data_IF_546485468271
#
_entry.id   IF_546485468271
#
_cell.length_a   1.000
_cell.length_b   1.000
_cell.length_c   1.000
_cell.angle_alpha   90.00
_cell.angle_beta   90.00
_cell.angle_gamma   90.00
#
_symmetry.space_group_name_H-M   'P 1'
#
loop_
_entity.id
_entity.type
_entity.pdbx_description
1 polymer ?
#
# COMPACT_ATOMS: atom_id res chain seq x y z
N UNK A 1 21.78 11.84 1.19
CA UNK A 1 20.40 12.60 2.13
C UNK A 1 19.72 13.76 1.96
N UNK A 2 20.31 15.02 2.52
CA UNK A 2 20.28 16.27 1.87
C UNK A 2 20.38 16.73 0.76
N UNK A 3 20.71 16.16 -0.05
CA UNK A 3 20.28 16.32 -1.44
C UNK A 3 19.05 16.27 -2.16
N UNK A 4 18.98 15.15 -1.66
CA UNK A 4 17.37 14.36 -2.38
C UNK A 4 16.06 15.45 -1.15
N UNK A 5 16.12 15.59 0.13
CA UNK A 5 15.56 16.52 0.43
C UNK A 5 14.72 17.97 0.14
N UNK A 6 16.30 18.81 -0.36
CA UNK A 6 16.51 19.94 -1.03
C UNK A 6 15.33 19.77 -2.22
N UNK A 7 14.81 19.10 -2.90
CA UNK A 7 14.28 18.94 -4.53
C UNK A 7 12.80 18.42 -4.21
N UNK A 8 12.13 19.55 -4.11
CA UNK A 8 10.10 19.35 -3.71
C UNK A 8 10.27 18.34 -4.38
N UNK A 9 10.12 17.93 -5.50
CA UNK A 9 9.42 16.62 -6.19
C UNK A 9 9.77 15.00 -5.28
N UNK A 10 10.88 15.24 -5.49
CA UNK A 10 11.36 14.10 -4.46
C UNK A 10 10.75 13.81 -3.13
N UNK A 11 10.78 15.27 -2.21
CA UNK A 11 10.13 15.53 -1.19
C UNK A 11 8.48 15.25 -1.13
N UNK A 12 7.73 15.32 -2.28
CA UNK A 12 6.46 14.80 -2.41
C UNK A 12 6.34 13.08 -2.54
N UNK A 13 7.44 12.33 -2.92
CA UNK A 13 7.43 10.89 -3.22
C UNK A 13 7.74 10.07 -1.64
N UNK A 14 8.36 10.99 -0.65
CA UNK A 14 8.81 10.51 0.39
C UNK A 14 7.35 11.07 0.93
N UNK A 15 7.11 11.92 1.30
CA UNK A 15 5.69 12.37 1.91
C UNK A 15 4.63 11.34 1.68
N UNK A 16 4.50 11.21 0.32
CA UNK A 16 3.15 10.11 -0.11
C UNK A 16 3.92 8.68 0.47
N UNK A 17 4.66 7.95 -0.25
CA UNK A 17 5.68 6.94 1.11
C UNK A 17 5.03 7.02 2.86
N UNK A 18 5.49 7.95 3.46
CA UNK A 18 4.95 8.06 4.40
C UNK A 18 3.57 8.20 4.69
N UNK A 19 2.97 9.16 4.30
CA UNK A 19 1.60 9.23 4.30
C UNK A 19 0.51 7.74 4.32
N UNK A 20 1.24 7.01 2.93
CA UNK A 20 0.57 5.45 2.39
C UNK A 20 0.55 5.04 3.46
N UNK A 21 2.40 4.68 4.55
CA UNK A 21 2.71 3.78 5.47
C UNK A 21 1.86 3.95 6.75
N UNK A 22 1.42 5.60 7.22
CA UNK A 22 0.49 5.58 8.49
C UNK A 22 -0.69 4.92 8.34
N UNK A 23 -1.24 5.56 6.90
CA UNK A 23 -2.67 4.80 6.80
C UNK A 23 -2.73 3.41 6.66
N UNK A 24 -1.78 2.58 5.97
CA UNK A 24 -2.26 1.34 6.25
C UNK A 24 -1.34 0.43 7.61
N UNK A 25 -0.74 1.42 8.45
CA UNK A 25 -0.12 1.00 9.78
C UNK A 25 -1.99 0.82 10.72
N UNK A 26 -2.55 2.35 10.44
CA UNK A 26 -3.57 2.25 11.32
C UNK A 26 -4.79 2.00 10.79
N UNK A 27 -4.71 1.07 9.43
CA UNK A 27 -6.03 0.33 8.98
C UNK A 27 -6.62 0.00 9.34
N UNK A 28 -5.99 -0.57 11.00
CA UNK A 28 -7.01 -1.68 11.74
C UNK A 28 -7.72 -0.63 12.90
N UNK A 29 -7.26 0.14 13.71
CA UNK A 29 -8.13 1.05 14.12
C UNK A 29 -9.30 1.42 13.59
N UNK A 30 -8.59 1.84 12.32
CA UNK A 30 -9.64 2.39 11.26
C UNK A 30 -11.15 2.03 10.91
N UNK A 31 -10.67 0.69 10.68
CA UNK A 31 -11.53 -0.18 10.29
C UNK A 31 -12.54 -0.30 11.27
N UNK A 32 -12.11 -0.84 12.59
CA UNK A 32 -13.01 -0.72 13.48
C UNK A 32 -13.78 -0.03 14.13
N UNK A 33 -13.08 1.06 13.93
CA UNK A 33 -14.04 2.56 14.11
C UNK A 33 -15.10 2.66 13.08
N UNK A 34 -15.15 2.52 11.99
CA UNK A 34 -15.56 2.41 10.62
C UNK A 34 -16.92 1.48 10.71
N UNK A 35 -16.66 -0.10 10.71
CA UNK A 35 -17.18 -0.99 11.37
C UNK A 35 -17.97 -1.09 12.28
N UNK A 36 -17.76 -0.19 13.54
CA UNK A 36 -18.70 -0.28 14.82
C UNK A 36 -19.67 0.65 14.56
N UNK A 37 -19.13 1.85 13.79
CA UNK A 37 -20.40 2.68 13.34
C UNK A 37 -21.32 2.78 12.05
N UNK A 38 -20.92 1.56 11.47
CA UNK A 38 -21.64 1.27 10.51
C UNK A 38 -22.67 -0.10 11.33
N UNK A 39 -22.25 -1.19 12.11
CA UNK A 39 -23.43 -2.12 12.77
C UNK A 39 -23.95 -1.57 13.98
N UNK A 40 -23.64 -0.07 14.73
CA UNK A 40 -24.24 -0.03 16.17
C UNK A 40 -23.61 -0.72 17.26
N UNK A 41 -22.50 -1.34 17.15
CA UNK A 41 -21.79 -1.89 18.59
C UNK A 41 -20.13 -1.64 18.74
N UNK A 42 -19.80 -1.92 19.47
CA UNK A 42 -18.37 -2.15 19.62
C UNK A 42 -17.85 -3.54 18.80
N UNK A 43 -17.11 -2.71 17.70
CA UNK A 43 -16.42 -4.21 16.72
C UNK A 43 -15.39 -3.88 16.79
N UNK A 44 -14.36 -5.04 17.30
CA UNK A 44 -13.05 -5.31 17.56
C UNK A 44 -12.64 -6.70 17.05
N UNK A 45 -11.08 -6.53 16.11
CA UNK A 45 -10.69 -7.95 15.99
C UNK A 45 -9.62 -8.51 17.09
N UNK A 46 -10.32 -10.00 17.00
CA UNK A 46 -10.01 -10.95 18.15
C UNK A 46 -8.46 -10.98 17.23
N UNK A 47 -8.00 -11.33 15.82
CA UNK A 47 -6.72 -11.58 15.40
C UNK A 47 -6.78 -10.15 14.57
N UNK A 48 -5.45 -10.02 14.22
CA UNK A 48 -5.03 -9.03 13.50
C UNK A 48 -5.36 -9.44 12.11
N UNK A 49 -5.70 -9.04 11.54
CA UNK A 49 -6.06 -9.20 9.73
C UNK A 49 -5.23 -8.72 9.12
N UNK A 50 -4.06 -7.75 9.32
CA UNK A 50 -3.13 -7.26 9.23
C UNK A 50 -1.34 -7.29 9.90
N UNK A 51 -0.63 -7.26 8.34
CA UNK A 51 0.42 -7.79 8.48
C UNK A 51 1.40 -6.68 8.77
N UNK A 52 1.29 -6.03 9.81
CA UNK A 52 2.41 -4.67 9.94
C UNK A 52 3.81 -5.06 9.26
N UNK A 53 4.80 -6.23 9.80
CA UNK A 53 5.77 -6.63 9.58
C UNK A 53 5.91 -6.29 7.65
N UNK A 54 5.24 -7.04 7.12
CA UNK A 54 4.98 -6.65 5.47
C UNK A 54 4.90 -5.05 5.14
N UNK A 55 3.80 -4.56 5.67
CA UNK A 55 4.05 -3.15 5.65
C UNK A 55 5.35 -2.30 5.74
N UNK A 56 6.30 -2.88 6.61
CA UNK A 56 7.46 -1.66 7.33
C UNK A 56 8.30 -2.46 6.14
N UNK A 57 8.48 -3.81 5.45
CA UNK A 57 9.74 -4.06 4.91
C UNK A 57 9.15 -3.70 3.55
N UNK A 58 7.68 -3.55 2.80
CA UNK A 58 7.25 -3.13 1.38
C UNK A 58 7.67 -1.55 1.85
N UNK A 59 7.86 -0.75 2.58
CA UNK A 59 8.25 0.80 2.28
C UNK A 59 10.11 1.03 2.23
N UNK A 60 10.09 -0.06 3.57
CA UNK A 60 12.02 -0.16 3.14
C UNK A 60 12.31 -0.74 1.96
N UNK A 61 11.40 -1.55 1.35
CA UNK A 61 11.85 -1.91 -0.23
C UNK A 61 11.57 -0.73 -1.33
N UNK A 62 10.68 -0.21 -0.80
CA UNK A 62 10.17 1.06 -1.61
C UNK A 62 11.20 1.92 -1.78
N UNK A 63 11.65 2.78 -0.74
CA UNK A 63 13.11 3.26 -0.42
C UNK A 63 14.22 3.21 -1.39
N UNK A 64 14.63 1.43 -1.20
CA UNK A 64 15.61 0.80 -1.96
C UNK A 64 15.49 1.60 -3.36
N UNK A 65 14.13 0.59 -3.70
CA UNK A 65 14.05 1.32 -5.30
C UNK A 65 14.34 2.60 -5.66
N UNK A 66 13.32 3.68 -5.23
CA UNK A 66 13.44 5.14 -5.22
C UNK A 66 14.85 5.27 -5.58
N UNK A 67 16.05 4.87 -4.55
CA UNK A 67 17.71 5.17 -3.94
C UNK A 67 17.97 4.33 -5.59
N UNK A 68 17.76 3.86 -5.67
CA UNK A 68 18.02 2.93 -6.86
C UNK A 68 17.59 3.54 -8.37
N UNK A 69 16.26 4.26 -8.36
CA UNK A 69 15.85 5.10 -9.17
C UNK A 69 16.67 6.33 -9.54
N UNK A 70 16.75 6.80 -8.47
CA UNK A 70 17.57 8.11 -8.45
C UNK A 70 18.82 8.53 -8.72
N UNK A 71 19.99 6.77 -8.83
CA UNK A 71 21.15 6.92 -9.20
C UNK A 71 21.27 6.69 -10.79
N UNK A 72 19.88 6.51 -11.40
CA UNK A 72 20.00 6.33 -13.00
C UNK A 72 20.58 7.59 -13.50
N UNK A 73 21.33 8.09 -13.94
CA UNK A 73 22.10 9.35 -15.41
C UNK A 73 21.17 9.38 -16.46
N UNK A 74 21.02 8.15 -16.50
CA UNK A 74 20.11 8.28 -17.87
C UNK A 74 18.63 8.77 -18.56
N UNK A 75 18.16 9.43 -16.68
CA UNK A 75 16.99 10.07 -16.86
C UNK A 75 16.77 11.13 -16.39
N UNK A 76 16.09 12.27 -16.68
CA UNK A 76 15.81 13.50 -15.76
C UNK A 76 15.12 13.10 -14.91
N UNK A 77 15.21 14.11 -13.97
CA UNK A 77 14.62 14.22 -12.31
C UNK A 77 13.30 14.15 -12.47
N UNK A 78 12.61 14.74 -13.29
CA UNK A 78 10.66 14.75 -13.43
C UNK A 78 10.90 13.64 -13.85
N UNK A 79 11.24 12.73 -14.71
CA UNK A 79 10.74 11.60 -15.36
C UNK A 79 10.97 10.39 -14.22
N UNK A 80 12.17 10.53 -13.19
CA UNK A 80 12.13 9.62 -12.27
C UNK A 80 11.19 9.42 -11.07
N UNK A 81 10.63 11.08 -10.94
CA UNK A 81 9.63 11.64 -10.22
C UNK A 81 8.55 10.81 -10.76
N UNK A 82 8.16 10.76 -11.85
CA UNK A 82 6.86 10.73 -12.22
C UNK A 82 6.67 8.98 -12.50
N UNK A 83 7.65 8.21 -12.64
CA UNK A 83 8.05 6.36 -12.36
C UNK A 83 7.68 6.39 -11.45
N UNK A 84 8.14 6.60 -10.32
CA UNK A 84 8.50 6.46 -8.62
C UNK A 84 6.65 6.72 -8.18
N UNK A 85 5.99 7.98 -8.94
CA UNK A 85 4.83 8.54 -8.59
C UNK A 85 3.57 7.24 -9.01
N UNK A 86 4.02 6.98 -10.35
CA UNK A 86 3.27 6.07 -10.87
C UNK A 86 3.10 4.71 -10.33
N UNK A 87 4.79 4.11 -9.61
CA UNK A 87 4.66 2.83 -8.65
C UNK A 87 4.13 3.04 -7.34
N UNK A 88 4.23 4.01 -7.03
CA UNK A 88 3.65 4.44 -5.54
C UNK A 88 1.70 4.12 -5.19
N UNK A 89 1.63 5.04 -6.53
CA UNK A 89 -0.13 4.88 -7.22
C UNK A 89 -0.65 3.94 -6.95
N UNK A 90 0.38 2.94 -7.95
CA UNK A 90 -0.58 1.06 -8.19
C UNK A 90 -0.39 1.04 -6.84
N UNK A 91 0.64 0.87 -6.01
CA UNK A 91 0.80 0.09 -4.74
C UNK A 91 -0.35 0.51 -3.76
N UNK A 92 -0.33 1.86 -3.77
CA UNK A 92 -1.81 2.23 -2.89
C UNK A 92 -2.83 1.84 -3.55
N UNK A 93 -3.30 2.12 -4.76
CA UNK A 93 -4.49 1.92 -5.31
C UNK A 93 -4.70 0.43 -5.16
N UNK A 94 -4.41 -0.41 -5.54
CA UNK A 94 -4.21 -1.91 -5.03
C UNK A 94 -4.55 -1.92 -3.38
N UNK A 95 -3.30 -1.15 -2.33
CA UNK A 95 -4.06 -1.84 -0.98
C UNK A 95 -5.29 -1.22 -0.93
N UNK A 96 -6.21 0.11 -1.32
CA UNK A 96 -7.54 0.44 -1.37
C UNK A 96 -8.26 -0.32 -1.75
N UNK A 97 -8.34 -0.97 -2.67
CA UNK A 97 -9.02 -1.94 -3.34
C UNK A 97 -9.01 -3.35 -2.27
N UNK A 98 -8.09 -3.98 -2.02
CA UNK A 98 -8.04 -4.67 -0.98
C UNK A 98 -8.29 -4.62 0.65
N UNK A 99 -8.20 -3.31 0.87
CA UNK A 99 -8.82 -2.73 2.04
C UNK A 99 -10.13 -2.49 1.86
N UNK A 100 -10.80 -2.42 0.83
CA UNK A 100 -12.39 -1.95 0.68
C UNK A 100 -13.19 -3.28 0.11
N UNK A 101 -12.40 -4.74 -0.42
CA UNK A 101 -13.38 -5.68 -0.23
C UNK A 101 -13.22 -6.50 1.15
N UNK A 102 -12.20 -6.33 2.10
CA UNK A 102 -12.10 -6.90 3.26
C UNK A 102 -13.17 -5.90 4.02
N UNK A 103 -13.12 -5.10 3.96
CA UNK A 103 -14.33 -3.98 4.65
C UNK A 103 -15.52 -4.55 4.31
N UNK A 104 -15.99 -4.67 3.59
CA UNK A 104 -17.13 -5.44 2.78
C UNK A 104 -17.79 -6.75 3.10
N UNK A 105 -16.73 -7.22 3.03
CA UNK A 105 -16.56 -9.04 3.62
C UNK A 105 -16.67 -8.98 5.37
N UNK A 106 -16.31 -7.92 6.13
CA UNK A 106 -16.83 -8.04 7.50
C UNK A 106 -18.12 -7.44 7.75
N UNK A 107 -18.49 -6.07 7.23
CA UNK A 107 -19.79 -5.84 6.93
C UNK A 107 -21.24 -6.67 6.32
N UNK A 108 -20.71 -7.76 5.71
CA UNK A 108 -21.64 -8.61 4.90
C UNK A 108 -21.66 -9.79 6.14
N UNK A 109 -20.76 -10.02 6.54
CA UNK A 109 -20.90 -11.50 7.82
C UNK A 109 -21.04 -11.01 9.17
N UNK A 110 -20.86 -9.63 9.49
CA UNK A 110 -21.78 -8.93 10.53
C UNK A 110 -23.44 -9.08 10.29
N UNK A 111 -23.59 -8.56 9.58
CA UNK A 111 -25.28 -8.52 9.12
C UNK A 111 -25.79 -9.81 9.02
N UNK A 112 -25.24 -10.95 8.28
CA UNK A 112 -25.92 -12.14 7.61
C UNK A 112 -25.79 -12.98 8.89
N UNK A 113 -24.38 -13.49 9.88
CA UNK A 113 -24.33 -14.19 10.71
C UNK A 113 -24.29 -14.00 12.20
N UNK A 114 -23.70 -12.82 12.24
CA UNK A 114 -23.40 -12.00 13.48
C UNK A 114 -21.96 -12.46 14.33
N UNK A 115 -21.47 -13.29 13.50
CA UNK A 115 -20.04 -13.51 13.49
C UNK A 115 -19.24 -13.47 12.30
N UNK A 116 -18.09 -13.09 12.65
CA UNK A 116 -16.59 -13.14 11.99
C UNK A 116 -15.71 -14.61 11.84
N UNK A 117 -16.19 -15.44 12.52
CA UNK A 117 -15.44 -16.79 12.50
C UNK A 117 -15.26 -17.36 10.96
N UNK A 118 -16.14 -17.11 10.33
CA UNK A 118 -15.89 -18.05 9.15
C UNK A 118 -15.16 -16.80 7.94
N UNK A 119 -15.29 -15.68 8.35
CA UNK A 119 -13.66 -14.92 7.68
C UNK A 119 -12.64 -15.26 8.27
N UNK A 120 -12.30 -15.63 9.66
CA UNK A 120 -11.13 -15.65 10.28
C UNK A 120 -10.70 -17.18 9.82
N UNK A 121 -11.66 -18.04 9.50
CA UNK A 121 -10.98 -19.38 8.81
C UNK A 121 -11.11 -19.01 7.54
N UNK A 122 -11.48 -18.20 6.26
CA UNK A 122 -10.59 -17.92 5.40
C UNK A 122 -9.33 -16.51 5.63
N UNK A 123 -8.78 -17.78 5.54
CA UNK A 123 -7.41 -17.07 5.58
C UNK A 123 -6.69 -15.74 4.13
N UNK A 124 -6.99 -16.12 3.02
CA UNK A 124 -6.88 -15.46 1.75
C UNK A 124 -8.12 -13.73 2.38
N UNK A 125 -9.04 -14.14 2.19
CA UNK A 125 -10.03 -13.07 2.33
C UNK A 125 -10.02 -12.41 3.50
N UNK A 126 -9.57 -12.77 4.58
CA UNK A 126 -8.97 -12.24 6.30
C UNK A 126 -7.58 -11.70 5.69
N UNK A 127 -6.68 -11.86 5.02
CA UNK A 127 -5.87 -11.25 4.73
C UNK A 127 -5.52 -10.38 3.24
N UNK A 128 -6.63 -10.10 3.04
CA UNK A 128 -6.88 -9.56 1.30
C UNK A 128 -6.12 -8.56 1.58
N UNK A 129 -6.23 -7.08 1.93
CA UNK A 129 -5.82 -6.14 2.25
C UNK A 129 -4.13 -5.82 1.83
N UNK A 130 -3.30 -7.20 2.51
CA UNK A 130 -1.84 -7.40 2.53
C UNK A 130 -1.72 -7.52 1.15
N UNK A 131 -2.40 -9.11 0.93
CA UNK A 131 -1.98 -9.82 -0.79
C UNK A 131 -2.30 -8.69 -1.74
N UNK A 132 -3.35 -7.71 -1.51
CA UNK A 132 -3.61 -6.82 -2.57
C UNK A 132 -2.59 -5.53 -2.61
N UNK A 133 -1.87 -5.23 -1.46
CA UNK A 133 -0.46 -4.19 -1.25
C UNK A 133 0.82 -5.15 -2.13
N UNK A 134 0.69 -6.21 -1.80
CA UNK A 134 1.59 -6.94 -2.43
C UNK A 134 1.95 -6.89 -4.06
N UNK A 135 0.79 -7.17 -4.15
CA UNK A 135 0.64 -7.33 -6.09
C UNK A 135 0.72 -5.72 -6.65
N UNK A 136 0.05 -4.93 -5.96
CA UNK A 136 0.52 -3.66 -6.28
C UNK A 136 1.66 -3.01 -6.42
N UNK A 137 2.04 -3.70 -5.26
CA UNK A 137 3.98 -3.42 -4.96
C UNK A 137 4.29 -3.93 -6.50
N UNK A 138 4.46 -5.14 -6.82
CA UNK A 138 4.96 -5.88 -7.61
C UNK A 138 4.86 -5.97 -8.66
N UNK A 139 3.47 -5.09 -8.77
CA UNK A 139 3.02 -4.81 -10.37
C UNK A 139 3.61 -3.41 -10.67
N UNK A 140 3.43 -2.74 -9.96
CA UNK A 140 4.18 -1.05 -10.19
C UNK A 140 5.25 -1.61 -10.51
N UNK A 141 6.23 -1.81 -9.56
CA UNK A 141 7.66 -2.22 -9.77
C UNK A 141 8.23 -2.94 -10.83
N UNK A 142 7.28 -3.83 -11.66
CA UNK A 142 7.85 -4.62 -12.40
C UNK A 142 7.46 -3.67 -13.61
N UNK A 143 6.03 -2.48 -13.69
CA UNK A 143 6.07 -2.02 -15.07
C UNK A 143 6.67 -1.06 -15.09
N UNK A 144 6.71 -0.03 -13.67
CA UNK A 144 7.43 0.92 -13.69
C UNK A 144 8.98 0.97 -13.27
N UNK A 145 9.03 0.63 -12.00
CA UNK A 145 10.27 0.71 -11.71
C UNK A 145 11.93 -0.08 -12.43
N UNK A 146 11.57 -1.33 -12.88
CA UNK A 146 12.80 -1.96 -13.44
C UNK A 146 13.27 -1.52 -14.64
N UNK A 147 12.00 -1.07 -15.32
CA UNK A 147 12.57 -0.51 -16.60
C UNK A 147 12.88 0.45 -16.82
N UNK A 148 12.77 1.85 -15.77
CA UNK A 148 13.26 2.84 -15.68
C UNK A 148 14.61 2.72 -14.53
N UNK A 149 14.32 1.83 -13.85
CA UNK A 149 16.06 1.16 -13.16
C UNK A 149 17.34 0.60 -14.30
N UNK A 150 17.04 0.02 -15.10
CA UNK A 150 17.58 -0.99 -16.01
C UNK A 150 18.74 -0.45 -17.40
N UNK A 151 17.22 0.20 -18.21
CA UNK A 151 17.21 0.88 -19.74
C UNK A 151 17.19 2.07 -19.70
N UNK A 152 16.86 3.44 -18.88
CA UNK A 152 16.67 4.39 -19.20
C UNK A 152 14.95 4.44 -19.80
N UNK A 153 14.98 6.09 -20.45
CA UNK A 153 13.84 6.59 -21.37
C UNK A 153 13.12 5.32 -21.83
N UNK A 154 11.65 5.52 -21.23
CA UNK A 154 10.93 4.52 -21.90
C UNK A 154 9.54 5.45 -22.80
N UNK A 155 9.75 5.49 -23.92
CA UNK A 155 8.86 6.10 -24.75
C UNK A 155 7.14 5.26 -24.96
N UNK A 156 6.27 5.37 -25.04
CA UNK A 156 5.17 5.01 -25.29
C UNK A 156 4.31 5.57 -26.05
#
# INVERSE_FOLDING_TARGET
>A
MIQLLRNKALTGILLFLTATGLLFYYREELSERFISRIVGYNFEYYLSPFMPLILLLLIAVNLGLIVALMKNENLETIEKVKVAGKHLLTFFVFGIIGWGIHFYSIIDLLKSQGSMAVLEGNILLYHISDIALVLGFGLGAVLYMRKAIHHGKIDF
#
